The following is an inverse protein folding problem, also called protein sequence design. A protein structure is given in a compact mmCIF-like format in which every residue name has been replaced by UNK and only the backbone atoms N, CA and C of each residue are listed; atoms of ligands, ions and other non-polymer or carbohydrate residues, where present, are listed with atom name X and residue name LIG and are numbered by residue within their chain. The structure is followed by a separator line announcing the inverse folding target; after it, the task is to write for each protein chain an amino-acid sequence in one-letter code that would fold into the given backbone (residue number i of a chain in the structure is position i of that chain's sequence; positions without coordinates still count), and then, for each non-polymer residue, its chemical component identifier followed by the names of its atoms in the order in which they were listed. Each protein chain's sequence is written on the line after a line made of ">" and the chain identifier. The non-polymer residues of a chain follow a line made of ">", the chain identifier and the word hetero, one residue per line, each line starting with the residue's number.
data_IF_378583068331
#
_entry.id   IF_378583068331
#
_cell.length_a   1.000
_cell.length_b   1.000
_cell.length_c   1.000
_cell.angle_alpha   90.00
_cell.angle_beta   90.00
_cell.angle_gamma   90.00
#
_symmetry.space_group_name_H-M   'P 1'
#
loop_
_entity.id
_entity.type
_entity.pdbx_description
1 polymer ?
#
# COMPACT_ATOMS: atom_id res chain seq x y z
N UNK A 1 11.87 0.27 -3.00
CA UNK A 1 12.21 -0.39 -2.25
C UNK A 1 11.73 -1.84 -2.57
N UNK A 2 10.48 -2.16 -2.74
CA UNK A 2 10.00 -3.50 -2.92
C UNK A 2 10.43 -4.06 -3.59
N UNK A 3 10.80 -3.58 -5.13
CA UNK A 3 11.59 -4.79 -6.00
C UNK A 3 12.94 -5.28 -5.35
N UNK A 4 13.87 -4.20 -4.51
CA UNK A 4 14.91 -4.29 -3.66
C UNK A 4 14.88 -5.62 -2.67
N UNK A 5 13.63 -5.55 -1.85
CA UNK A 5 13.40 -6.12 -0.39
C UNK A 5 12.48 -7.24 -1.43
N UNK A 6 12.64 -7.65 -2.98
CA UNK A 6 11.62 -8.57 -3.35
C UNK A 6 10.18 -8.74 -2.80
N UNK A 7 9.37 -7.73 -2.08
CA UNK A 7 8.39 -7.54 -1.62
C UNK A 7 7.26 -7.59 -2.94
N UNK A 8 6.38 -8.77 -2.72
CA UNK A 8 5.08 -8.77 -4.03
C UNK A 8 4.55 -7.43 -4.04
N UNK A 9 4.19 -7.12 -5.22
CA UNK A 9 3.50 -5.95 -5.27
C UNK A 9 2.39 -5.89 -6.42
N UNK A 10 1.17 -5.36 -5.83
CA UNK A 10 -0.28 -5.45 -6.68
C UNK A 10 -0.63 -4.07 -6.95
N UNK A 11 -1.15 -3.58 -8.29
CA UNK A 11 -1.38 -2.41 -8.65
C UNK A 11 -2.90 -2.36 -8.81
N UNK A 12 -3.38 -1.73 -8.78
CA UNK A 12 -5.10 -1.42 -9.25
C UNK A 12 -5.05 0.98 -10.01
N UNK A 13 -6.31 -0.17 -10.65
CA UNK A 13 -6.93 1.42 -11.59
C UNK A 13 -7.98 1.57 -11.27
N UNK A 14 -8.66 2.76 -10.41
CA UNK A 14 -9.79 2.74 -10.51
C UNK A 14 -10.45 3.84 -11.69
N UNK A 15 -10.94 3.22 -12.89
CA UNK A 15 -11.72 3.77 -14.50
C UNK A 15 -10.95 4.05 -14.81
N UNK A 16 -10.17 3.43 -15.52
CA UNK A 16 -8.94 4.61 -16.20
C UNK A 16 -9.68 5.01 -17.23
N UNK A 17 -10.81 4.65 -17.86
CA UNK A 17 -10.88 5.24 -18.67
C UNK A 17 -11.39 6.83 -19.08
N UNK A 18 -11.76 6.56 -17.72
CA UNK A 18 -11.92 7.93 -17.22
C UNK A 18 -11.52 8.86 -16.17
N UNK A 19 -10.42 8.18 -15.10
CA UNK A 19 -9.30 8.72 -14.71
C UNK A 19 -8.50 8.37 -15.22
N UNK A 20 -8.01 8.00 -16.14
CA UNK A 20 -6.36 7.86 -16.70
C UNK A 20 -5.50 6.99 -16.04
N UNK A 21 -4.32 6.36 -16.66
CA UNK A 21 -3.74 5.12 -15.66
C UNK A 21 -3.30 5.79 -15.15
N UNK A 22 -2.15 4.22 -14.83
CA UNK A 22 -1.23 5.10 -13.55
C UNK A 22 -0.09 6.24 -13.83
N UNK A 23 0.58 6.78 -12.95
CA UNK A 23 1.30 8.38 -13.55
C UNK A 23 2.73 7.72 -13.80
N UNK A 24 3.60 7.49 -14.79
CA UNK A 24 4.54 7.93 -14.59
C UNK A 24 5.82 8.08 -13.46
N UNK A 25 5.37 8.63 -12.76
CA UNK A 25 6.48 9.18 -10.99
C UNK A 25 6.31 8.07 -10.68
N UNK A 26 5.22 6.98 -10.61
CA UNK A 26 5.14 6.21 -9.47
C UNK A 26 6.05 5.12 -10.03
N UNK A 27 7.06 5.27 -10.92
CA UNK A 27 7.69 4.37 -11.11
C UNK A 27 7.61 2.84 -11.45
N UNK A 28 6.52 2.53 -11.80
CA UNK A 28 5.34 1.29 -11.50
C UNK A 28 5.83 0.40 -12.87
N UNK A 29 6.51 0.84 -13.66
CA UNK A 29 7.44 0.28 -14.48
C UNK A 29 7.12 -1.33 -14.54
N UNK A 30 6.50 -2.41 -16.05
CA UNK A 30 6.79 -3.47 -15.85
C UNK A 30 6.01 -4.29 -14.48
N UNK A 31 4.93 -3.45 -13.62
CA UNK A 31 3.65 -3.91 -13.01
C UNK A 31 2.17 -3.83 -13.70
N UNK A 32 1.63 -4.98 -13.79
CA UNK A 32 0.42 -5.10 -14.85
C UNK A 32 -1.22 -4.37 -13.94
N UNK A 33 -1.09 -3.22 -13.88
CA UNK A 33 -2.44 -2.73 -13.18
C UNK A 33 -3.49 -3.59 -13.42
N UNK A 34 -4.82 -3.90 -12.27
CA UNK A 34 -5.99 -4.23 -12.60
C UNK A 34 -6.97 -3.35 -12.55
N UNK A 35 -7.68 -3.71 -13.54
CA UNK A 35 -8.68 -2.31 -13.78
C UNK A 35 -9.87 -2.69 -13.04
N UNK A 36 -10.53 -1.61 -11.86
CA UNK A 36 -11.53 -1.56 -11.32
C UNK A 36 -12.62 -0.76 -11.54
N UNK A 37 -14.38 -0.95 -10.84
CA UNK A 37 -14.76 -0.30 -10.28
C UNK A 37 -15.16 0.18 -9.51
N UNK A 38 -14.94 -1.04 -8.49
CA UNK A 38 -15.48 -1.48 -7.02
C UNK A 38 -14.33 -0.58 -5.95
N UNK A 39 -14.64 0.27 -5.27
CA UNK A 39 -13.57 1.52 -4.16
C UNK A 39 -12.74 0.15 -3.36
N UNK A 40 -13.33 -0.93 -2.92
CA UNK A 40 -12.00 -2.12 -2.66
C UNK A 40 -11.18 -2.88 -3.57
N UNK A 41 -10.28 -2.73 -3.58
CA UNK A 41 -9.25 -3.39 -4.39
C UNK A 41 -9.75 -5.00 -4.16
N UNK A 42 -10.08 -5.51 -3.01
CA UNK A 42 -10.02 -6.82 -2.83
C UNK A 42 -10.63 -7.79 -3.79
N UNK A 43 -11.93 -7.30 -4.34
CA UNK A 43 -12.55 -7.90 -5.83
C UNK A 43 -11.73 -8.19 -6.89
N UNK A 44 -10.74 -6.92 -7.10
CA UNK A 44 -10.01 -7.17 -8.72
C UNK A 44 -8.87 -7.66 -7.99
N UNK A 45 -8.04 -7.83 -6.70
CA UNK A 45 -7.01 -8.60 -6.26
C UNK A 45 -7.38 -10.32 -5.88
N UNK A 46 -8.68 -10.76 -5.66
CA UNK A 46 -8.78 -12.14 -5.43
C UNK A 46 -7.96 -13.06 -5.63
N UNK A 47 -7.87 -13.21 -7.26
CA UNK A 47 -6.84 -14.18 -7.46
C UNK A 47 -5.05 -13.92 -6.83
N UNK A 48 -4.52 -12.85 -6.82
CA UNK A 48 -3.50 -12.50 -6.40
C UNK A 48 -3.33 -12.89 -4.91
N UNK A 49 -4.23 -12.59 -4.25
CA UNK A 49 -4.52 -12.86 -2.72
C UNK A 49 -4.97 -14.46 -2.56
N UNK A 50 -5.31 -14.96 -3.07
CA UNK A 50 -6.08 -16.59 -2.87
C UNK A 50 -4.91 -17.36 -3.41
N UNK A 51 -3.76 -16.95 -4.84
CA UNK A 51 -2.41 -17.60 -4.77
C UNK A 51 -1.24 -17.66 -3.58
N UNK A 52 -1.39 -16.69 -2.56
CA UNK A 52 -0.51 -16.95 -1.64
C UNK A 52 -1.22 -16.94 -0.36
N UNK A 53 -1.37 -18.05 0.30
CA UNK A 53 -2.23 -18.13 1.64
C UNK A 53 -1.07 -18.31 2.47
N UNK A 54 0.44 -18.07 2.35
CA UNK A 54 1.03 -17.49 3.17
C UNK A 54 1.20 -16.21 4.07
N UNK A 55 0.28 -15.20 2.91
CA UNK A 55 0.53 -13.62 3.02
C UNK A 55 -0.46 -13.49 4.57
N UNK A 56 0.10 -12.87 5.45
CA UNK A 56 -0.61 -12.62 5.94
C UNK A 56 -0.38 -10.95 6.78
N UNK A 57 0.62 -10.08 6.37
CA UNK A 57 0.55 -8.71 6.45
C UNK A 57 0.58 -8.04 5.08
N UNK A 58 -0.20 -6.86 4.79
CA UNK A 58 -0.40 -6.47 3.54
C UNK A 58 0.39 -4.24 4.01
N UNK A 59 0.70 -4.12 3.44
CA UNK A 59 0.85 -2.50 3.06
C UNK A 59 0.60 -2.01 1.97
N UNK A 60 -0.28 -0.69 2.83
CA UNK A 60 -1.48 -0.37 1.79
C UNK A 60 -0.95 1.11 1.76
N UNK A 61 -0.94 1.83 0.75
CA UNK A 61 -0.78 3.55 -0.07
C UNK A 61 -1.51 4.06 -1.12
N UNK A 62 -1.98 5.18 -1.29
CA UNK A 62 -2.42 5.42 -2.03
C UNK A 62 -3.36 6.46 -1.90
N UNK A 63 -4.43 6.66 -3.00
CA UNK A 63 -5.86 7.39 -2.88
C UNK A 63 -7.08 6.99 -3.17
N UNK A 64 -8.06 7.13 -2.88
CA UNK A 64 -8.32 8.21 -1.77
C UNK A 64 -8.30 7.34 -0.71
N UNK A 65 -7.93 8.08 0.70
CA UNK A 65 -7.49 7.25 1.73
C UNK A 65 -9.35 7.36 2.27
N UNK A 66 -10.62 7.97 2.08
CA UNK A 66 -12.21 7.95 2.98
C UNK A 66 -12.41 6.79 2.15
N UNK A 67 -11.99 6.91 0.70
CA UNK A 67 -12.64 5.67 -0.42
C UNK A 67 -12.02 4.58 -0.75
N UNK A 68 -11.17 4.69 -1.37
CA UNK A 68 -10.54 3.23 -1.98
C UNK A 68 -9.47 2.78 -0.91
N UNK A 69 -9.02 3.39 0.04
CA UNK A 69 -7.90 2.64 1.10
C UNK A 69 -8.53 2.32 2.21
N UNK A 70 -9.68 3.31 2.66
CA UNK A 70 -10.25 2.51 3.68
C UNK A 70 -11.32 1.17 2.92
N UNK A 71 -11.72 1.28 2.01
CA UNK A 71 -12.72 -0.11 1.96
C UNK A 71 -11.97 -1.45 1.68
N UNK A 72 -11.17 -1.36 0.78
CA UNK A 72 -9.60 -2.13 0.86
C UNK A 72 -8.74 -2.73 2.13
N UNK A 73 -9.14 -1.24 3.47
CA UNK A 73 -8.54 -1.55 4.81
C UNK A 73 -9.57 -2.79 5.39
N UNK A 74 -11.10 -2.04 5.44
CA UNK A 74 -12.05 -3.09 6.02
C UNK A 74 -11.95 -4.43 4.89
N UNK A 75 -11.90 -4.71 3.81
CA UNK A 75 -12.13 -5.77 3.26
C UNK A 75 -10.47 -6.73 3.75
N UNK A 76 -9.80 -6.31 3.81
CA UNK A 76 -8.59 -7.16 4.17
C UNK A 76 -8.58 -7.59 5.13
N UNK A 77 -8.90 -6.45 6.09
CA UNK A 77 -9.24 -7.10 7.67
C UNK A 77 -9.89 -8.19 8.39
N UNK A 78 -11.45 -7.87 7.47
CA UNK A 78 -12.41 -9.37 7.57
C UNK A 78 -11.65 -10.39 6.77
N UNK A 79 -10.70 -10.49 5.68
CA UNK A 79 -9.93 -11.51 5.87
C UNK A 79 -8.86 -12.40 6.47
N UNK A 80 -8.98 -11.58 7.95
CA UNK A 80 -8.09 -11.80 8.87
C UNK A 80 -6.27 -11.83 8.66
N UNK A 81 -6.13 -10.67 7.39
CA UNK A 81 -4.97 -10.18 7.36
C UNK A 81 -4.36 -8.61 8.22
N UNK A 82 -3.33 -8.69 8.37
CA UNK A 82 -2.69 -7.68 9.42
C UNK A 82 -2.44 -6.37 8.10
N UNK A 83 -3.25 -4.89 8.33
CA UNK A 83 -3.05 -4.29 7.58
C UNK A 83 -2.21 -2.93 8.03
N UNK A 84 -1.25 -2.51 7.31
CA UNK A 84 -0.09 -1.50 7.24
C UNK A 84 -0.94 -0.14 6.34
N UNK A 85 -1.31 1.14 6.99
CA UNK A 85 -1.14 1.69 6.09
C UNK A 85 -0.16 3.07 6.12
N UNK A 86 0.46 3.25 4.92
CA UNK A 86 1.33 4.21 5.02
C UNK A 86 1.27 5.50 4.81
N UNK A 87 0.66 5.94 5.69
CA UNK A 87 -0.19 7.60 6.05
C UNK A 87 0.62 9.09 5.03
N UNK A 88 1.92 8.60 4.92
CA UNK A 88 2.51 9.67 4.06
C UNK A 88 2.55 9.80 2.38
N UNK A 89 2.18 8.48 1.87
CA UNK A 89 1.95 7.46 1.02
C UNK A 89 0.38 7.44 0.70
N UNK A 90 -0.73 7.99 1.54
CA UNK A 90 -1.84 8.27 1.42
C UNK A 90 -2.52 9.77 1.60
N UNK A 91 -3.49 9.65 0.63
CA UNK A 91 -4.26 11.15 0.47
C UNK A 91 -5.51 11.25 0.23
N UNK A 92 -6.70 12.18 -0.01
CA UNK A 92 -7.72 12.35 -0.76
C UNK A 92 -7.65 14.05 -0.59
N UNK A 93 -8.98 14.65 -1.55
CA UNK A 93 -8.90 15.85 -1.75
C UNK A 93 -9.29 16.59 -0.36
N UNK A 94 -9.93 16.27 0.77
CA UNK A 94 -10.14 17.26 1.76
C UNK A 94 -9.39 16.52 2.63
N UNK A 95 -8.50 17.90 3.66
CA UNK A 95 -7.72 17.03 4.74
C UNK A 95 -9.15 16.37 5.64
N UNK A 96 -10.03 17.13 5.78
CA UNK A 96 -11.33 15.98 6.81
C UNK A 96 -11.44 14.64 6.69
N UNK A 97 -11.77 14.48 5.51
CA UNK A 97 -11.50 13.08 4.60
C UNK A 97 -10.86 12.34 5.40
N UNK A 98 -9.34 12.58 4.74
CA UNK A 98 -7.93 12.02 5.18
C UNK A 98 -7.87 11.89 6.59
N UNK A 99 -8.50 12.92 7.45
CA UNK A 99 -8.31 12.30 8.67
C UNK A 99 -8.50 11.31 9.51
N UNK A 100 -10.26 11.74 8.75
CA UNK A 100 -11.32 10.57 9.65
C UNK A 100 -11.25 9.35 9.35
N UNK A 101 -10.81 9.27 8.09
CA UNK A 101 -10.73 7.89 7.01
C UNK A 101 -9.11 7.02 7.83
N UNK A 102 -8.45 7.87 8.19
CA UNK A 102 -7.22 7.23 8.79
C UNK A 102 -7.45 6.53 10.79
N UNK A 103 -8.22 7.85 11.10
CA UNK A 103 -8.36 7.56 12.77
C UNK A 103 -9.34 6.09 12.07
N UNK A 104 -10.60 5.86 11.16
CA UNK A 104 -11.27 4.76 11.65
C UNK A 104 -10.48 3.73 10.92
N UNK A 105 -9.74 3.52 10.09
CA UNK A 105 -9.03 2.35 9.78
C UNK A 105 -8.40 2.14 10.86
N UNK A 106 -7.85 2.89 11.84
CA UNK A 106 -6.90 2.56 13.07
C UNK A 106 -8.05 2.12 13.81
N UNK A 107 -9.17 2.62 14.49
CA UNK A 107 -10.32 1.96 15.01
C UNK A 107 -11.14 0.59 14.65
N UNK A 108 -10.64 0.60 13.37
CA UNK A 108 -10.29 -0.94 12.76
C UNK A 108 -10.00 -2.00 12.82
N UNK A 109 -8.94 -1.95 13.65
CA UNK A 109 -7.50 -2.38 13.56
C UNK A 109 -6.30 -2.69 12.54
N UNK A 110 -6.22 -1.52 12.20
CA UNK A 110 -5.10 -1.62 10.96
C UNK A 110 -4.06 -0.73 11.70
N UNK A 111 -3.12 -0.97 11.12
CA UNK A 111 -1.70 0.07 12.07
C UNK A 111 -1.39 1.20 11.02
N UNK A 112 -1.23 2.53 11.18
CA UNK A 112 -1.22 3.38 10.98
C UNK A 112 0.45 3.82 11.05
N UNK A 113 1.11 3.72 9.87
CA UNK A 113 2.84 3.91 9.81
C UNK A 113 3.18 4.26 8.65
N UNK A 114 4.33 5.34 8.87
CA UNK A 114 5.47 6.00 7.55
C UNK A 114 5.93 4.94 6.75
N UNK A 115 5.99 5.54 5.50
CA UNK A 115 7.29 4.91 4.59
C UNK A 115 8.14 4.36 5.33
N UNK A 116 9.46 5.59 5.90
CA UNK A 116 10.28 4.98 6.39
C UNK A 116 10.47 3.55 7.95
N UNK A 117 9.39 4.42 8.49
CA UNK A 117 9.14 3.33 9.79
C UNK A 117 8.72 1.79 8.89
N UNK A 118 8.44 1.55 7.88
CA UNK A 118 8.12 0.46 7.13
C UNK A 118 9.02 -0.23 6.89
N UNK A 119 9.84 0.41 6.07
CA UNK A 119 11.29 0.12 5.27
C UNK A 119 12.17 -0.55 6.44
N UNK A 120 12.18 0.40 7.56
CA UNK A 120 13.42 -0.03 8.38
C UNK A 120 12.80 -1.32 9.18
N UNK A 121 11.49 -1.06 9.19
CA UNK A 121 10.66 -3.01 10.17
C UNK A 121 11.04 -4.06 8.91
N UNK A 122 11.01 -3.41 7.49
CA UNK A 122 11.39 -4.22 6.84
C UNK A 122 12.87 -4.95 6.96
N UNK A 123 14.00 -4.05 6.77
CA UNK A 123 15.46 -4.29 7.08
C UNK A 123 15.62 -4.80 8.05
N UNK A 124 15.11 -4.64 9.51
CA UNK A 124 15.07 -4.88 10.66
C UNK A 124 16.45 -4.85 11.75
N UNK A 125 17.50 -4.33 10.63
CA UNK A 125 18.59 -4.37 10.91
C UNK A 125 19.79 -3.38 10.12
N UNK A 126 20.54 -2.64 10.66
CA UNK A 126 21.75 -1.88 9.67
C UNK A 126 22.55 -2.73 9.28
N UNK A 127 22.88 -4.17 9.22
CA UNK A 127 23.67 -4.60 8.93
C UNK A 127 23.01 -5.75 7.94
N UNK A 128 21.61 -5.32 6.86
CA UNK A 128 20.94 -5.68 6.38
C UNK A 128 21.36 -5.87 4.77
N UNK A 129 21.54 -6.78 4.10
CA UNK A 129 22.72 -6.35 2.72
C UNK A 129 22.41 -5.52 1.67
N UNK A 130 20.90 -4.91 2.10
CA UNK A 130 19.97 -3.68 1.23
C UNK A 130 20.21 -2.82 1.98
N UNK A 131 20.41 -2.18 3.21
CA UNK A 131 20.18 -1.14 4.01
C UNK A 131 20.37 -0.24 3.40
N UNK A 132 21.93 0.29 2.59
CA UNK A 132 22.44 1.18 2.05
C UNK A 132 21.84 1.78 0.74
N UNK A 133 21.28 0.64 0.28
CA UNK A 133 20.60 0.39 -1.34
C UNK A 133 19.23 1.29 -0.78
N UNK A 134 18.20 0.87 -0.07
CA UNK A 134 17.06 1.31 0.60
C UNK A 134 16.80 2.88 1.43
N UNK A 135 18.28 3.81 2.03
CA UNK A 135 18.34 4.91 2.59
C UNK A 135 18.22 5.51 1.50
N UNK A 136 18.64 5.65 0.20
CA UNK A 136 18.92 6.94 -0.36
C UNK A 136 17.18 7.04 -0.91
N UNK A 137 16.76 5.94 -1.22
CA UNK A 137 14.96 6.12 -1.41
C UNK A 137 14.53 6.48 -0.22
N UNK A 138 14.86 8.04 0.36
CA UNK A 138 13.88 8.48 1.48
C UNK A 138 13.77 9.70 0.75
N UNK A 139 13.63 10.18 -0.35
CA UNK A 139 13.14 11.68 -0.66
C UNK A 139 12.21 12.10 0.20
N UNK A 140 11.49 13.55 0.25
CA UNK A 140 10.45 13.38 0.76
C UNK A 140 9.11 13.18 -0.50
N UNK A 141 7.87 13.11 0.44
CA UNK A 141 7.13 12.53 -0.62
C UNK A 141 6.80 13.70 -1.85
N UNK A 142 6.66 12.77 -3.04
CA UNK A 142 6.40 13.90 -4.25
C UNK A 142 4.84 14.57 -3.96
N UNK A 143 4.46 15.39 -4.03
CA UNK A 143 3.13 15.96 -4.55
C UNK A 143 1.88 14.66 -4.76
N UNK A 144 1.13 14.85 -3.85
CA UNK A 144 0.53 13.47 -4.16
C UNK A 144 -0.71 13.78 -4.88
N UNK A 145 -0.90 14.53 -6.05
CA UNK A 145 -1.76 15.07 -6.30
C UNK A 145 -2.82 14.46 -7.25
N UNK A 146 -2.00 12.91 -7.30
CA UNK A 146 -2.76 12.23 -8.94
C UNK A 146 -2.04 10.98 -8.74
N UNK A 147 -2.14 10.00 -8.07
CA UNK A 147 -2.96 8.60 -8.95
C UNK A 147 -2.90 7.44 -8.01
N UNK A 148 -3.93 6.36 -7.63
CA UNK A 148 -4.39 5.39 -7.46
C UNK A 148 -3.16 4.12 -6.74
N UNK A 149 -3.61 3.49 -6.07
CA UNK A 149 -2.99 2.69 -5.37
C UNK A 149 -2.09 1.12 -5.54
N UNK A 150 -1.28 1.32 -4.38
CA UNK A 150 0.16 0.25 -4.44
C UNK A 150 -0.49 -0.40 -3.04
N UNK A 151 -0.53 -1.82 -3.14
CA UNK A 151 -0.24 -2.68 -2.10
C UNK A 151 0.74 -3.61 -2.42
N UNK A 152 1.47 -3.42 -1.52
CA UNK A 152 2.81 -4.59 -0.92
C UNK A 152 2.25 -5.57 -0.26
N UNK A 153 2.30 -6.90 -0.54
CA UNK A 153 2.38 -8.00 0.02
C UNK A 153 3.48 -8.46 1.24
N UNK A 154 3.43 -8.60 2.47
CA UNK A 154 4.67 -8.97 3.25
C UNK A 154 4.27 -10.45 2.97
N UNK A 155 5.30 -11.69 2.58
CA UNK A 155 5.53 -12.65 2.60
C UNK A 155 5.65 -12.88 4.21
N UNK A 156 5.96 -13.83 5.28
CA UNK A 156 6.45 -14.00 6.60
C UNK A 156 7.82 -14.66 6.30
N UNK A 157 8.81 -13.83 7.43
CA UNK A 157 10.24 -14.18 7.25
C UNK A 157 10.63 -13.74 8.03
N UNK A 158 10.65 -11.76 8.81
CA UNK A 158 11.44 -10.98 9.60
C UNK A 158 11.18 -9.69 10.03
N UNK A 159 9.73 -9.74 10.37
CA UNK A 159 9.43 -8.33 11.14
C UNK A 159 8.85 -9.31 12.34
N UNK A 160 9.25 -8.65 13.33
CA UNK A 160 8.03 -8.80 14.46
C UNK A 160 6.84 -7.74 14.25
N UNK A 161 5.63 -8.50 14.13
CA UNK A 161 4.90 -7.55 13.92
C UNK A 161 4.53 -6.78 15.50
#
# INVERSE_FOLDING_TARGET
>A
VARLLEVPVMLTEQYPQGLGPTVPELGAEGLRPLAKTCFSMVPALQQELDSRPQLRSVLLCGIEAQACILNTTLDLLDRGLQVHVVVDACSSRSQVDRLVALARMRQSGAFLSTSEGLILQLVGDAAHPQFKEVMPAWPPPPPLHLTKVLVAALLPGSARY
#
